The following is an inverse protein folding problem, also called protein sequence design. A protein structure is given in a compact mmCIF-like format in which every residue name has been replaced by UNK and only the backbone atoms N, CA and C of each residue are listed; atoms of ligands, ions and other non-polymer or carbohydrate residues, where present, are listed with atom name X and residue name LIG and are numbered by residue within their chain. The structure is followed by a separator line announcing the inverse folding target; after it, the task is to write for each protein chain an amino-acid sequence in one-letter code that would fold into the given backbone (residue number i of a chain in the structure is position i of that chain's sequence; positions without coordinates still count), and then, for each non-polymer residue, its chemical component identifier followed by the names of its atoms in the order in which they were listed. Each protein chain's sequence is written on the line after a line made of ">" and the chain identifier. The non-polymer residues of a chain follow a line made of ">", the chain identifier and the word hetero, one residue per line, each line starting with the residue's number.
data_IF_282369744295
#
_entry.id   IF_282369744295
#
_cell.length_a   1.000
_cell.length_b   1.000
_cell.length_c   1.000
_cell.angle_alpha   90.00
_cell.angle_beta   90.00
_cell.angle_gamma   90.00
#
_symmetry.space_group_name_H-M   'P 1'
#
loop_
_entity.id
_entity.type
_entity.pdbx_description
1 polymer ?
#
# COMPACT_ATOMS: atom_id res chain seq x y z
N UNK A 1 3.18 2.04 -9.80
CA UNK A 1 2.19 3.26 -10.05
C UNK A 1 1.90 3.31 -8.58
N UNK A 2 1.52 4.06 -7.90
CA UNK A 2 0.91 4.62 -6.79
C UNK A 2 -0.37 5.29 -6.47
N UNK A 3 -0.31 4.25 -5.39
CA UNK A 3 -2.36 4.51 -4.86
C UNK A 3 -2.43 5.35 -3.51
N UNK A 4 -2.62 6.54 -3.22
CA UNK A 4 -3.16 6.35 -2.24
C UNK A 4 -3.50 8.22 -2.06
N UNK A 5 -3.57 9.01 -0.63
CA UNK A 5 -3.92 10.05 -1.00
C UNK A 5 -2.67 11.07 -0.88
N UNK A 6 -2.98 12.17 -1.18
CA UNK A 6 -1.80 12.96 -1.12
C UNK A 6 -0.53 13.18 0.22
N UNK A 7 -0.24 11.80 0.12
CA UNK A 7 0.52 11.72 1.67
C UNK A 7 2.43 11.92 1.22
N UNK A 8 2.88 12.46 1.43
CA UNK A 8 3.95 13.26 1.95
C UNK A 8 5.45 12.52 2.24
N UNK A 9 4.55 11.09 2.79
CA UNK A 9 5.86 9.99 3.42
C UNK A 9 5.67 9.47 1.95
N UNK A 10 5.53 9.19 1.21
CA UNK A 10 5.58 7.79 0.35
C UNK A 10 6.08 8.59 -1.26
N UNK A 11 7.31 9.80 -0.98
CA UNK A 11 7.81 10.87 -1.90
C UNK A 11 9.04 9.68 -2.48
N UNK A 12 9.59 9.64 -1.37
CA UNK A 12 10.88 8.39 -1.62
C UNK A 12 10.86 7.35 -1.95
N UNK A 13 9.72 6.84 -2.31
CA UNK A 13 9.81 5.29 -2.81
C UNK A 13 9.05 5.40 -4.07
N UNK A 14 8.49 6.67 -4.49
CA UNK A 14 8.42 6.62 -5.78
C UNK A 14 9.38 7.60 -6.17
N UNK A 15 10.41 8.15 -5.98
CA UNK A 15 11.95 8.59 -6.11
C UNK A 15 12.43 7.47 -6.32
N UNK A 16 12.66 6.50 -5.51
CA UNK A 16 13.57 5.45 -5.48
C UNK A 16 13.32 4.43 -7.01
N UNK A 17 11.98 4.25 -7.48
CA UNK A 17 11.59 3.41 -8.31
C UNK A 17 11.48 4.12 -9.40
N UNK A 18 11.44 5.88 -10.05
CA UNK A 18 11.52 6.71 -11.27
C UNK A 18 13.11 6.17 -10.86
N UNK A 19 14.29 6.15 -9.90
CA UNK A 19 15.73 6.12 -10.44
C UNK A 19 15.91 4.79 -11.29
N UNK A 20 15.12 3.94 -10.88
CA UNK A 20 15.12 2.42 -11.57
C UNK A 20 14.48 2.57 -13.03
N UNK A 21 14.03 3.63 -13.00
CA UNK A 21 13.72 3.50 -14.84
C UNK A 21 12.10 3.69 -14.75
N UNK A 22 11.16 3.35 -13.64
CA UNK A 22 9.90 3.21 -13.47
C UNK A 22 9.17 4.69 -14.13
N UNK A 23 8.32 4.49 -14.81
CA UNK A 23 6.85 5.31 -15.15
C UNK A 23 6.27 5.68 -14.05
N UNK A 24 6.11 6.62 -13.52
CA UNK A 24 5.14 6.96 -12.10
C UNK A 24 3.48 7.36 -12.88
N UNK A 25 3.14 6.79 -12.17
CA UNK A 25 1.33 7.11 -12.47
C UNK A 25 1.00 7.10 -10.92
N UNK A 26 0.25 8.35 -10.62
CA UNK A 26 -0.44 8.33 -9.18
C UNK A 26 -1.53 8.69 -9.48
N UNK A 27 -2.34 7.36 -8.74
CA UNK A 27 -3.57 7.30 -8.45
C UNK A 27 -4.70 8.06 -7.08
N UNK A 28 -5.13 8.99 -7.72
CA UNK A 28 -5.63 9.83 -6.67
C UNK A 28 -7.30 9.21 -6.74
N UNK A 29 -7.94 8.71 -5.67
CA UNK A 29 -9.37 8.69 -5.46
C UNK A 29 -10.66 8.90 -5.40
N UNK A 30 -10.12 10.72 -5.57
CA UNK A 30 -10.72 12.36 -5.54
C UNK A 30 -11.06 11.91 -3.63
N UNK A 31 -12.29 12.82 -3.39
CA UNK A 31 -12.70 12.52 -2.10
C UNK A 31 -13.45 11.34 -1.78
N UNK A 32 -12.65 10.99 -0.14
CA UNK A 32 -13.65 9.72 0.21
C UNK A 32 -14.40 10.30 1.24
N UNK A 33 -15.66 9.85 1.83
CA UNK A 33 -16.02 9.56 3.26
C UNK A 33 -15.56 9.57 4.01
N UNK A 34 -16.10 10.84 4.96
CA UNK A 34 -15.03 11.24 6.09
C UNK A 34 -15.46 10.27 7.36
N UNK A 35 -14.49 10.13 8.46
CA UNK A 35 -14.93 9.37 9.71
C UNK A 35 -15.47 8.16 9.09
N UNK A 36 -14.95 7.27 8.30
CA UNK A 36 -15.21 6.26 7.73
C UNK A 36 -14.56 4.78 9.40
N UNK A 37 -14.00 5.15 10.31
CA UNK A 37 -13.24 4.26 10.93
C UNK A 37 -14.28 3.78 11.82
N UNK A 38 -14.61 2.65 12.16
CA UNK A 38 -15.68 2.12 12.82
C UNK A 38 -17.25 2.18 12.40
N UNK A 39 -16.76 2.21 11.18
CA UNK A 39 -18.15 2.08 10.44
C UNK A 39 -18.44 1.37 8.84
N UNK A 40 -18.70 0.09 9.13
CA UNK A 40 -18.42 -0.59 7.78
C UNK A 40 -18.83 -0.36 6.88
N UNK A 41 -20.38 0.17 6.57
CA UNK A 41 -21.05 0.79 5.19
C UNK A 41 -20.29 2.28 4.87
N UNK A 42 -20.06 3.03 5.95
CA UNK A 42 -18.83 3.81 4.69
C UNK A 42 -17.68 3.55 4.48
N UNK A 43 -16.59 2.78 5.38
CA UNK A 43 -15.97 1.80 4.57
C UNK A 43 -16.44 1.02 3.24
N UNK A 44 -17.13 0.67 3.48
CA UNK A 44 -17.48 -0.43 2.09
C UNK A 44 -17.56 0.95 0.81
N UNK A 45 -18.62 1.76 1.40
CA UNK A 45 -18.42 2.90 0.56
C UNK A 45 -17.28 3.65 -0.11
N UNK A 46 -16.39 4.12 1.03
CA UNK A 46 -15.38 4.38 0.61
C UNK A 46 -14.40 3.41 -0.58
N UNK A 47 -14.12 2.31 0.11
CA UNK A 47 -13.66 1.82 -1.12
C UNK A 47 -14.63 1.24 -2.10
N UNK A 48 -15.80 1.14 -2.45
CA UNK A 48 -16.21 1.38 -3.97
C UNK A 48 -16.21 2.53 -4.74
N UNK A 49 -15.76 3.76 -4.10
CA UNK A 49 -16.09 5.13 -4.81
C UNK A 49 -14.47 4.81 -5.61
N UNK A 50 -13.70 4.18 -4.17
CA UNK A 50 -12.03 4.44 -4.89
C UNK A 50 -11.80 3.97 -5.39
N UNK A 51 -12.27 2.45 -5.31
CA UNK A 51 -12.14 1.86 -6.75
C UNK A 51 -12.96 2.08 -8.03
N UNK A 52 -13.63 2.46 -8.44
CA UNK A 52 -14.47 3.27 -9.72
C UNK A 52 -13.66 4.23 -9.84
N UNK A 53 -13.06 5.25 -8.98
CA UNK A 53 -12.13 6.45 -9.60
C UNK A 53 -11.31 5.62 -10.29
N UNK A 54 -10.69 4.33 -9.37
CA UNK A 54 -9.51 4.08 -9.75
C UNK A 54 -9.16 3.06 -11.46
N UNK A 55 -10.47 2.43 -11.19
CA UNK A 55 -10.73 1.96 -12.83
C UNK A 55 -11.13 3.33 -13.78
N UNK A 56 -11.93 3.97 -13.63
CA UNK A 56 -11.83 5.08 -14.55
C UNK A 56 -10.53 6.18 -15.00
N UNK A 57 -9.41 6.46 -14.07
CA UNK A 57 -8.29 6.76 -13.74
C UNK A 57 -7.09 5.76 -15.13
N UNK A 58 -7.13 4.53 -14.45
CA UNK A 58 -6.18 3.75 -15.43
C UNK A 58 -6.68 3.37 -17.06
N UNK A 59 -8.34 3.41 -17.21
CA UNK A 59 -9.10 2.88 -18.36
C UNK A 59 -8.33 2.72 -19.90
N UNK A 60 -7.09 3.68 -19.68
CA UNK A 60 -6.66 3.76 -21.18
C UNK A 60 -5.07 3.14 -20.99
N UNK A 61 -4.73 2.27 -20.19
CA UNK A 61 -3.37 2.18 -19.48
C UNK A 61 -3.45 0.80 -20.07
N UNK A 62 -2.29 0.49 -21.56
CA UNK A 62 -2.03 -0.87 -21.67
C UNK A 62 -1.01 -1.14 -21.24
N UNK A 63 -1.87 -2.21 -19.95
CA UNK A 63 -1.10 -2.93 -19.24
C UNK A 63 0.11 -3.91 -19.47
N UNK A 64 -0.18 -4.42 -21.26
CA UNK A 64 0.96 -5.35 -21.72
C UNK A 64 2.18 -5.01 -22.60
N UNK A 65 2.21 -3.60 -22.36
CA UNK A 65 2.74 -3.08 -23.03
C UNK A 65 3.99 -2.85 -21.73
N UNK A 66 3.96 -3.01 -20.50
CA UNK A 66 5.02 -3.05 -20.08
C UNK A 66 5.46 -4.05 -19.34
N UNK A 67 6.93 -4.33 -18.98
CA UNK A 67 7.87 -5.65 -18.82
C UNK A 67 7.43 -5.56 -17.49
N UNK A 68 7.23 -5.09 -16.74
CA UNK A 68 7.05 -5.13 -14.56
C UNK A 68 6.51 -3.80 -14.69
N UNK A 69 5.51 -4.36 -13.75
CA UNK A 69 4.29 -3.73 -12.95
C UNK A 69 4.68 -3.79 -11.61
N UNK A 70 4.77 -2.09 -10.94
CA UNK A 70 5.15 -2.09 -9.61
C UNK A 70 3.90 -0.76 -8.84
N UNK A 71 3.02 -1.84 -7.65
CA UNK A 71 2.11 -0.90 -7.29
C UNK A 71 3.15 -0.68 -5.25
N UNK A 72 3.12 0.62 -5.39
CA UNK A 72 3.00 0.82 -4.19
C UNK A 72 1.44 1.89 -3.56
N UNK A 73 1.49 1.16 -2.50
CA UNK A 73 0.13 1.83 -1.83
C UNK A 73 0.18 1.69 0.34
N UNK A 74 -0.84 2.82 0.44
CA UNK A 74 -0.74 3.01 1.83
C UNK A 74 -1.97 2.71 2.40
N UNK A 75 -2.11 2.23 3.75
CA UNK A 75 -3.39 1.87 4.55
C UNK A 75 -4.63 1.04 3.45
N UNK A 76 -5.85 2.07 2.84
CA UNK A 76 -7.13 1.51 2.12
C UNK A 76 -6.28 1.48 0.79
N UNK A 77 -5.26 2.08 0.25
CA UNK A 77 -4.54 2.32 -0.53
C UNK A 77 -4.00 0.64 -1.19
N UNK A 78 -4.05 -0.12 -0.01
CA UNK A 78 -3.13 -1.65 -0.09
C UNK A 78 -4.31 -2.16 -0.71
N UNK A 79 -5.91 -1.88 0.05
CA UNK A 79 -6.91 -2.65 -0.48
C UNK A 79 -7.19 -2.56 -1.82
N UNK A 80 -7.62 -1.53 -2.28
CA UNK A 80 -7.43 -0.81 -3.70
C UNK A 80 -6.80 -0.86 -5.29
N UNK A 81 -5.40 -1.26 -4.27
CA UNK A 81 -4.42 -1.89 -5.30
C UNK A 81 -4.46 -3.36 -5.66
N UNK A 82 -4.77 -3.98 -5.07
CA UNK A 82 -5.04 -5.58 -4.54
C UNK A 82 -6.44 -6.07 -5.33
N UNK A 83 -6.65 -5.01 -5.26
CA UNK A 83 -8.77 -5.23 -5.64
C UNK A 83 -8.38 -5.24 -6.99
N UNK A 84 -7.61 -4.29 -8.05
CA UNK A 84 -7.92 -3.23 -8.93
C UNK A 84 -7.28 -4.83 -9.84
N UNK A 85 -5.49 -5.06 -9.27
CA UNK A 85 -5.11 -5.93 -9.65
C UNK A 85 -5.20 -7.50 -10.02
N UNK A 86 -6.34 -8.00 -8.91
CA UNK A 86 -7.30 -8.99 -9.37
C UNK A 86 -8.34 -9.36 -10.39
N UNK A 87 -8.84 -8.05 -10.04
CA UNK A 87 -9.98 -7.88 -11.43
C UNK A 87 -9.77 -7.94 -13.09
N UNK A 88 -7.64 -7.45 -13.07
CA UNK A 88 -7.80 -7.07 -14.33
C UNK A 88 -6.41 -8.48 -14.72
N UNK A 89 -6.34 -9.30 -13.83
CA UNK A 89 -5.58 -10.58 -13.86
C UNK A 89 -3.52 -10.08 -13.98
N UNK A 90 -3.91 -9.17 -13.12
CA UNK A 90 -2.48 -8.32 -13.37
C UNK A 90 -1.70 -8.96 -12.60
N UNK A 91 -0.64 -9.55 -13.07
CA UNK A 91 0.91 -9.69 -12.19
C UNK A 91 2.01 -8.77 -12.31
N UNK A 92 2.07 -8.05 -10.92
CA UNK A 92 2.65 -6.69 -10.37
C UNK A 92 3.27 -7.86 -9.19
N UNK A 93 4.45 -6.30 -9.00
CA UNK A 93 5.56 -6.30 -7.08
C UNK A 93 4.13 -5.54 -6.86
N UNK A 94 4.01 -5.41 -5.62
CA UNK A 94 3.75 -5.30 -4.40
C UNK A 94 4.41 -4.51 -3.43
N UNK A 95 4.34 -3.09 -2.86
CA UNK A 95 4.98 -2.23 -1.55
C UNK A 95 3.89 -2.02 -0.72
N UNK A 96 3.16 -2.91 -0.19
CA UNK A 96 2.21 -3.01 0.96
C UNK A 96 2.64 -1.85 2.51
N UNK A 97 2.15 -0.53 2.43
CA UNK A 97 2.90 0.32 3.68
C UNK A 97 1.48 0.24 4.59
N UNK A 98 0.97 -0.27 5.97
CA UNK A 98 0.24 -0.60 7.10
C UNK A 98 -1.06 -0.71 6.16
N UNK A 99 -0.98 -2.08 5.90
CA UNK A 99 -2.00 -2.92 4.56
C UNK A 99 -2.80 -3.15 6.36
N UNK A 100 -4.19 -2.98 5.79
CA UNK A 100 -5.60 -3.20 6.61
C UNK A 100 -6.11 -4.91 5.69
N UNK A 101 -6.61 -5.46 7.46
CA UNK A 101 -6.97 -6.67 7.17
C UNK A 101 -7.24 -7.40 5.72
N UNK A 102 -8.20 -6.43 5.38
CA UNK A 102 -9.06 -6.91 3.76
C UNK A 102 -8.36 -6.89 2.61
N UNK A 103 -7.25 -6.17 2.61
CA UNK A 103 -6.10 -6.09 1.70
C UNK A 103 -5.39 -8.16 1.44
N UNK A 104 -5.49 -8.63 2.38
CA UNK A 104 -5.04 -10.43 2.76
C UNK A 104 -6.47 -11.10 1.83
N UNK A 105 -7.59 -10.43 1.43
CA UNK A 105 -8.79 -11.11 0.90
C UNK A 105 -8.16 -11.54 -0.89
N UNK A 106 -7.04 -10.72 -1.23
CA UNK A 106 -6.61 -10.73 -2.68
C UNK A 106 -5.27 -11.69 -3.15
N UNK A 107 -4.76 -11.57 -3.90
CA UNK A 107 -3.73 -12.68 -4.20
C UNK A 107 -2.65 -11.13 -3.97
N UNK A 108 -1.69 -11.67 -2.91
CA UNK A 108 -0.54 -10.86 -3.08
C UNK A 108 0.87 -11.31 -3.39
N UNK A 109 0.97 -12.46 -4.53
CA UNK A 109 2.01 -13.12 -5.02
C UNK A 109 3.09 -11.81 -5.55
N UNK A 110 4.30 -11.92 -4.55
CA UNK A 110 4.96 -10.83 -5.49
C UNK A 110 5.26 -9.43 -4.57
N UNK A 111 4.38 -9.60 -3.13
CA UNK A 111 4.28 -8.43 -2.39
C UNK A 111 5.11 -8.25 -1.47
N UNK A 112 5.73 -7.37 -0.92
CA UNK A 112 6.06 -7.24 0.53
C UNK A 112 5.26 -5.83 1.34
N UNK A 113 4.88 -6.15 2.82
CA UNK A 113 4.46 -5.50 3.65
C UNK A 113 5.34 -5.23 4.72
N UNK A 114 4.82 -3.51 5.06
CA UNK A 114 5.14 -2.99 6.33
C UNK A 114 4.28 -2.88 7.38
N UNK A 115 4.55 -2.72 8.62
CA UNK A 115 3.16 -2.56 9.88
C UNK A 115 4.26 -1.65 11.30
N UNK A 116 3.14 -1.20 11.41
CA UNK A 116 4.07 -0.49 12.51
C UNK A 116 3.16 -1.23 13.83
N UNK A 117 3.36 -1.73 15.13
CA UNK A 117 2.75 -2.40 16.38
C UNK A 117 2.34 -1.70 17.10
N UNK A 118 2.28 -0.62 16.87
CA UNK A 118 1.18 0.52 17.72
C UNK A 118 0.43 0.97 16.45
N UNK A 119 -0.19 0.43 15.62
CA UNK A 119 -1.24 0.98 14.37
C UNK A 119 -2.53 1.00 15.13
N UNK A 120 -3.63 1.82 14.96
CA UNK A 120 -4.52 2.05 15.71
C UNK A 120 -5.84 1.51 14.67
N UNK A 121 -5.31 1.28 13.21
CA UNK A 121 -5.92 1.04 12.23
C UNK A 121 -5.88 -0.63 12.56
N UNK A 122 -5.08 -1.12 11.99
CA UNK A 122 -4.80 -2.60 12.32
C UNK A 122 -4.55 -3.58 13.23
N UNK A 123 -4.86 -4.24 14.23
CA UNK A 123 -4.13 -5.43 15.33
C UNK A 123 -2.97 -6.31 14.41
N UNK A 124 -1.89 -6.12 14.97
CA UNK A 124 -0.50 -6.39 14.36
C UNK A 124 -0.51 -7.90 14.56
N UNK A 125 -1.33 -8.82 15.27
CA UNK A 125 -1.08 -10.30 15.64
C UNK A 125 -2.33 -10.72 14.11
N UNK A 126 -3.16 -10.21 13.72
CA UNK A 126 -4.04 -10.73 12.60
C UNK A 126 -3.46 -10.07 11.53
N UNK A 127 -2.71 -9.05 11.69
CA UNK A 127 -2.04 -8.62 10.04
C UNK A 127 -0.76 -9.74 10.22
N UNK A 128 -0.19 -9.85 10.95
CA UNK A 128 1.20 -11.21 10.73
C UNK A 128 0.33 -12.70 10.65
N UNK A 129 -0.48 -13.21 11.02
CA UNK A 129 -1.68 -14.46 10.41
C UNK A 129 -1.68 -14.91 9.09
N UNK A 130 -2.37 -13.25 9.06
CA UNK A 130 -2.47 -13.23 7.09
C UNK A 130 -1.64 -12.94 6.64
N UNK A 131 -0.79 -12.05 6.44
CA UNK A 131 0.87 -11.96 5.68
C UNK A 131 1.08 -13.68 6.29
N UNK A 132 1.29 -14.28 6.76
CA UNK A 132 1.90 -15.37 7.10
C UNK A 132 1.33 -16.78 6.27
N UNK A 133 -0.17 -16.62 5.89
CA UNK A 133 -0.96 -17.40 5.10
C UNK A 133 -0.81 -16.86 3.90
N UNK A 134 -1.03 -15.89 3.62
CA UNK A 134 -0.45 -15.32 1.81
C UNK A 134 0.90 -15.66 1.44
N UNK A 135 2.07 -15.88 2.77
CA UNK A 135 3.59 -15.86 2.10
C UNK A 135 3.59 -14.98 1.84
N UNK A 136 3.35 -13.15 2.75
CA UNK A 136 3.99 -11.81 2.28
C UNK A 136 4.86 -11.99 3.20
N UNK A 137 5.92 -11.92 2.35
CA UNK A 137 7.21 -11.05 4.05
C UNK A 137 6.66 -10.04 4.44
N UNK A 138 6.61 -10.01 5.89
CA UNK A 138 5.92 -9.04 6.65
C UNK A 138 7.23 -7.79 7.62
N UNK A 139 7.01 -6.57 7.95
CA UNK A 139 8.54 -6.27 8.46
C UNK A 139 7.90 -5.19 9.46
N UNK A 140 7.80 -5.76 10.69
CA UNK A 140 7.05 -4.92 11.64
C UNK A 140 8.59 -3.84 12.13
N UNK A 141 7.54 -2.99 12.43
CA UNK A 141 8.51 -1.60 13.38
C UNK A 141 7.83 -1.38 14.71
N UNK A 142 7.95 -1.88 15.72
CA UNK A 142 7.95 -1.96 16.98
C UNK A 142 7.89 -0.47 17.45
N UNK A 143 6.36 -0.07 18.19
CA UNK A 143 6.10 1.04 18.18
C UNK A 143 5.77 2.14 17.52
N UNK A 144 5.96 1.61 16.11
CA UNK A 144 5.46 2.54 15.10
C UNK A 144 3.76 2.65 14.79
N UNK A 145 3.14 3.65 14.48
CA UNK A 145 1.54 3.99 14.40
C UNK A 145 1.82 3.84 12.82
N UNK A 146 0.20 4.18 12.42
CA UNK A 146 0.04 3.62 11.05
C UNK A 146 0.68 4.69 10.08
N UNK A 147 1.68 5.74 10.64
CA UNK A 147 2.60 6.34 9.29
C UNK A 147 4.20 5.90 9.21
N UNK A 148 4.07 4.39 10.08
CA UNK A 148 5.19 4.16 10.62
C UNK A 148 6.23 5.19 11.26
N UNK A 149 5.72 5.65 12.02
CA UNK A 149 6.52 7.12 13.18
C UNK A 149 6.46 6.43 14.85
N UNK A 150 7.22 6.78 15.44
CA UNK A 150 6.75 6.61 16.80
C UNK A 150 7.00 7.71 17.54
N UNK A 151 6.99 8.94 17.03
CA UNK A 151 7.12 10.53 17.67
C UNK A 151 8.68 10.76 18.23
N UNK A 152 9.53 9.80 18.22
CA UNK A 152 10.95 10.12 18.00
C UNK A 152 11.97 10.35 16.91
N UNK A 153 12.19 11.70 16.64
CA UNK A 153 12.56 11.99 15.11
C UNK A 153 13.59 10.75 14.63
N UNK A 154 14.71 10.87 15.68
CA UNK A 154 15.82 10.33 15.41
C UNK A 154 15.71 8.35 14.84
N UNK A 155 14.71 7.99 15.68
CA UNK A 155 14.16 6.61 15.78
C UNK A 155 13.44 6.67 14.57
N UNK A 156 12.37 7.45 14.30
CA UNK A 156 11.92 7.78 12.60
C UNK A 156 13.08 7.97 11.59
N UNK A 157 13.64 8.35 11.49
CA UNK A 157 14.56 8.86 10.15
C UNK A 157 15.64 7.60 9.81
N UNK A 158 15.19 6.67 11.22
CA UNK A 158 16.57 5.14 11.32
C UNK A 158 15.40 4.86 10.63
N UNK A 159 14.30 4.39 11.14
CA UNK A 159 13.38 3.27 10.66
C UNK A 159 12.61 3.57 8.73
N UNK A 160 13.03 5.23 8.82
CA UNK A 160 12.49 5.69 7.02
C UNK A 160 13.96 4.65 6.40
N UNK A 161 14.92 5.11 6.98
CA UNK A 161 16.62 3.99 6.23
C UNK A 161 16.24 3.10 5.84
N UNK A 162 15.65 2.16 7.36
CA UNK A 162 15.57 0.78 6.74
C UNK A 162 14.70 0.18 5.88
N UNK A 163 13.34 0.69 6.15
CA UNK A 163 12.51 0.56 5.02
C UNK A 163 12.83 1.42 3.83
N UNK A 164 13.45 2.48 3.36
CA UNK A 164 14.13 2.63 1.99
C UNK A 164 14.94 1.41 1.58
N UNK A 165 15.65 1.14 2.61
CA UNK A 165 17.01 -0.05 2.03
C UNK A 165 16.41 -1.55 1.62
N UNK A 166 15.11 -1.95 2.33
CA UNK A 166 14.08 -3.09 2.11
C UNK A 166 13.73 -2.91 0.34
N UNK A 167 13.04 -1.52 0.44
CA UNK A 167 12.44 -1.15 -0.28
C UNK A 167 13.18 -0.92 -1.96
N UNK A 168 14.17 -0.62 -1.77
CA UNK A 168 15.43 -0.69 -3.16
C UNK A 168 15.60 -2.21 -2.94
N UNK A 169 15.94 -3.13 -2.39
CA UNK A 169 16.62 -4.57 -2.73
C UNK A 169 15.07 -4.74 -2.91
N UNK A 170 13.91 -4.62 -2.81
CA UNK A 170 12.88 -5.30 -3.70
C UNK A 170 12.38 -4.95 -4.82
N UNK A 171 13.05 -3.38 -5.30
CA UNK A 171 12.27 -3.30 -6.67
C UNK A 171 12.91 -3.42 -7.77
#
# INVERSE_FOLDING_TARGET
>A
MYFGTDDSHLHKEISLARNQGYQILNVSYGSLPENVKGDRAKMEQAFELALKHTEQFLQNVDWHSYGSILFISKSIGTIISSAYASRHDLTVKSILFTPLADTFSFSLAGSIAFHGTADPWAETEIIQKLAQQKEVPLFLTKNANHSLETGDVLTDITILKTTMERVERFI
#
